data_IF_545325786939
#
_entry.id   IF_545325786939
#
_cell.length_a   1.000
_cell.length_b   1.000
_cell.length_c   1.000
_cell.angle_alpha   90.00
_cell.angle_beta   90.00
_cell.angle_gamma   90.00
#
_symmetry.space_group_name_H-M   'P 1'
#
loop_
_entity.id
_entity.type
_entity.pdbx_description
1 polymer ?
#
# COMPACT_ATOMS: atom_id res chain seq x y z
N UNK A 1 -15.47 -20.40 -13.23
CA UNK A 1 -14.22 -20.99 -13.51
C UNK A 1 -12.71 -20.10 -13.76
N UNK A 2 -11.98 -19.97 -12.93
CA UNK A 2 -10.88 -19.51 -13.38
C UNK A 2 -10.22 -20.15 -14.46
N UNK A 3 -10.06 -18.75 -15.23
CA UNK A 3 -8.92 -18.80 -16.19
C UNK A 3 -7.55 -18.85 -16.13
N UNK A 4 -7.16 -20.32 -16.29
CA UNK A 4 -5.42 -20.77 -15.79
C UNK A 4 -4.89 -20.53 -17.29
N UNK A 5 -3.82 -19.64 -17.02
CA UNK A 5 -3.06 -19.43 -18.47
C UNK A 5 -1.83 -20.50 -17.86
N UNK A 6 -1.14 -21.14 -18.92
CA UNK A 6 -0.16 -22.14 -18.78
C UNK A 6 1.23 -21.30 -19.15
N UNK A 7 2.19 -21.29 -18.79
CA UNK A 7 3.60 -20.59 -19.10
C UNK A 7 3.81 -20.76 -20.37
N UNK A 8 3.38 -21.41 -21.01
CA UNK A 8 4.21 -21.58 -22.87
C UNK A 8 2.73 -20.88 -23.39
N UNK A 9 1.57 -20.56 -22.91
CA UNK A 9 0.80 -19.30 -23.33
C UNK A 9 1.51 -17.93 -23.05
N UNK A 10 1.86 -17.90 -21.89
CA UNK A 10 2.84 -16.73 -21.69
C UNK A 10 3.92 -16.19 -22.40
N UNK A 11 4.58 -17.29 -22.87
CA UNK A 11 5.47 -17.20 -23.51
C UNK A 11 5.65 -16.40 -24.51
N UNK A 12 4.60 -17.57 -25.48
CA UNK A 12 3.97 -17.53 -27.01
C UNK A 12 3.69 -15.52 -27.03
N UNK A 13 2.80 -15.30 -26.30
CA UNK A 13 2.39 -14.02 -26.45
C UNK A 13 3.16 -12.95 -25.68
N UNK A 14 4.66 -13.44 -25.39
CA UNK A 14 5.78 -12.19 -24.80
C UNK A 14 5.27 -11.10 -23.93
N UNK A 15 4.40 -11.98 -22.66
CA UNK A 15 3.91 -11.37 -21.82
C UNK A 15 5.00 -11.06 -21.03
N UNK A 16 6.06 -12.11 -20.48
CA UNK A 16 7.36 -11.57 -19.99
C UNK A 16 8.30 -12.30 -21.22
N UNK A 17 9.38 -11.42 -20.76
CA UNK A 17 10.69 -11.68 -22.08
C UNK A 17 11.38 -12.77 -21.43
N UNK A 18 12.05 -13.17 -22.57
CA UNK A 18 13.14 -14.50 -22.95
C UNK A 18 14.23 -13.63 -23.50
N UNK A 19 13.87 -12.83 -24.52
CA UNK A 19 15.17 -12.42 -25.01
C UNK A 19 15.05 -10.59 -26.19
N UNK A 20 16.03 -10.02 -25.45
CA UNK A 20 16.21 -8.79 -26.08
C UNK A 20 14.90 -7.90 -26.35
N UNK A 21 13.59 -8.15 -26.61
CA UNK A 21 12.33 -7.51 -26.63
C UNK A 21 12.28 -7.07 -25.54
N UNK A 22 11.19 -5.75 -25.83
CA UNK A 22 10.74 -5.66 -24.20
C UNK A 22 9.37 -6.15 -24.33
N UNK A 23 9.01 -6.81 -23.23
CA UNK A 23 8.03 -7.58 -22.90
C UNK A 23 7.09 -6.68 -22.61
N UNK A 24 5.54 -7.51 -23.20
CA UNK A 24 4.25 -6.98 -22.18
C UNK A 24 4.27 -6.08 -20.81
N UNK A 25 4.86 -7.02 -20.25
CA UNK A 25 4.83 -7.03 -18.39
C UNK A 25 5.76 -5.24 -18.62
N UNK A 26 7.16 -5.51 -19.38
CA UNK A 26 8.02 -4.39 -18.83
C UNK A 26 7.34 -3.58 -19.65
N UNK A 27 6.63 -3.28 -20.25
CA UNK A 27 5.96 -2.06 -20.78
C UNK A 27 5.22 -1.24 -20.44
N UNK A 28 4.30 -2.09 -19.40
CA UNK A 28 3.13 -1.83 -18.12
C UNK A 28 3.67 -1.36 -17.30
N UNK A 29 4.94 -2.07 -16.62
CA UNK A 29 5.86 -1.96 -15.49
C UNK A 29 6.26 -0.34 -15.26
N UNK A 30 5.87 1.14 -15.04
CA UNK A 30 6.29 1.54 -14.36
C UNK A 30 5.46 2.17 -12.93
N UNK A 31 5.61 1.01 -12.36
CA UNK A 31 4.68 1.03 -10.63
C UNK A 31 6.42 1.50 -10.14
N UNK A 32 5.79 2.43 -8.97
CA UNK A 32 6.42 3.17 -8.31
C UNK A 32 7.14 2.32 -6.89
N UNK A 33 6.19 1.76 -6.94
CA UNK A 33 6.17 0.16 -5.42
C UNK A 33 6.47 -1.15 -6.02
N UNK A 34 7.27 -1.60 -4.91
CA UNK A 34 7.76 -3.17 -5.49
C UNK A 34 6.52 -3.73 -5.12
N UNK A 35 5.41 -3.49 -3.97
CA UNK A 35 3.91 -4.29 -4.44
C UNK A 35 3.41 -3.74 -5.35
N UNK A 36 3.47 -2.83 -6.11
CA UNK A 36 2.66 -2.50 -7.59
C UNK A 36 3.03 -3.49 -8.87
N UNK A 37 4.42 -3.47 -8.53
CA UNK A 37 5.07 -4.43 -9.29
C UNK A 37 4.43 -5.74 -9.52
N UNK A 38 4.24 -6.56 -7.99
CA UNK A 38 4.06 -7.88 -7.87
C UNK A 38 2.47 -8.00 -8.23
N UNK A 39 1.61 -7.04 -7.75
CA UNK A 39 0.21 -7.19 -8.26
C UNK A 39 -0.25 -7.19 -9.25
N UNK A 40 1.12 -6.21 -10.53
CA UNK A 40 1.01 -6.14 -11.90
C UNK A 40 1.92 -7.67 -12.41
N UNK A 41 2.53 -8.20 -11.91
CA UNK A 41 2.82 -9.13 -12.54
C UNK A 41 1.77 -10.43 -12.20
N UNK A 42 1.17 -10.27 -11.16
CA UNK A 42 -0.04 -10.92 -10.58
C UNK A 42 -1.46 -11.39 -11.69
N UNK A 43 -1.27 -9.92 -11.96
CA UNK A 43 -2.68 -9.82 -13.01
C UNK A 43 -2.60 -10.24 -14.18
N UNK A 44 -1.07 -10.14 -14.75
CA UNK A 44 -0.70 -10.69 -16.14
C UNK A 44 -1.39 -12.70 -16.10
N UNK A 45 -0.59 -13.32 -15.06
CA UNK A 45 -0.34 -14.54 -14.45
C UNK A 45 -2.59 -15.49 -14.12
N UNK A 46 -2.56 -14.59 -13.52
CA UNK A 46 -4.10 -14.23 -13.42
C UNK A 46 -5.23 -13.40 -13.56
N UNK A 47 -5.50 -13.32 -14.95
CA UNK A 47 -6.24 -12.79 -15.86
C UNK A 47 -7.71 -12.84 -15.29
N UNK A 48 -8.49 -11.61 -15.20
CA UNK A 48 -10.10 -11.58 -14.80
C UNK A 48 -10.67 -12.29 -15.82
N UNK A 49 -11.77 -12.95 -15.63
CA UNK A 49 -12.89 -13.59 -16.40
C UNK A 49 -14.35 -13.29 -15.75
N UNK A 50 -14.38 -13.01 -15.05
CA UNK A 50 -15.30 -11.72 -13.97
C UNK A 50 -15.80 -10.48 -14.75
N UNK A 51 -17.28 -10.32 -15.52
CA UNK A 51 -17.50 -9.66 -16.45
C UNK A 51 -17.73 -7.60 -15.30
N UNK A 52 -18.21 -7.81 -13.77
CA UNK A 52 -18.33 -6.64 -13.44
C UNK A 52 -16.63 -6.63 -12.76
N UNK A 53 -15.79 -7.51 -12.51
CA UNK A 53 -14.26 -7.16 -11.75
C UNK A 53 -13.65 -6.39 -13.16
N UNK A 54 -13.72 -7.12 -14.20
CA UNK A 54 -13.44 -6.42 -15.74
C UNK A 54 -13.21 -5.25 -15.78
N UNK A 55 -14.96 -5.26 -16.16
CA UNK A 55 -15.55 -3.29 -16.25
C UNK A 55 -14.78 -2.23 -14.63
N UNK A 56 -14.88 -2.92 -13.21
CA UNK A 56 -14.35 -2.21 -13.12
C UNK A 56 -12.97 -1.62 -12.68
N UNK A 57 -12.06 -2.70 -13.20
CA UNK A 57 -10.38 -2.49 -13.27
C UNK A 57 -10.50 -1.73 -14.61
N UNK A 58 -11.13 -1.30 -15.59
CA UNK A 58 -11.15 -1.03 -16.82
C UNK A 58 -11.53 0.72 -16.50
N UNK A 59 -12.64 0.69 -15.81
CA UNK A 59 -12.95 1.99 -15.37
C UNK A 59 -12.05 3.04 -14.65
N UNK A 60 -11.61 2.37 -13.54
CA UNK A 60 -10.20 2.52 -12.52
C UNK A 60 -9.12 3.09 -13.70
N UNK A 61 -8.80 2.38 -14.47
CA UNK A 61 -7.57 2.54 -15.44
C UNK A 61 -8.08 3.68 -16.06
N UNK A 62 -9.26 3.95 -17.13
CA UNK A 62 -10.05 5.09 -17.65
C UNK A 62 -9.94 6.00 -16.74
N UNK A 63 -10.23 6.47 -15.45
CA UNK A 63 -10.25 7.38 -14.61
C UNK A 63 -8.50 8.30 -14.68
N UNK A 64 -7.94 7.23 -14.47
CA UNK A 64 -6.47 7.50 -14.39
C UNK A 64 -6.07 8.67 -15.65
N UNK A 65 -6.31 7.61 -16.71
CA UNK A 65 -6.10 8.21 -17.88
C UNK A 65 -6.73 9.40 -18.32
N UNK A 66 -7.79 9.27 -17.87
CA UNK A 66 -8.60 10.76 -17.99
C UNK A 66 -7.64 11.62 -17.12
N UNK A 67 -7.82 11.68 -15.60
CA UNK A 67 -7.58 13.05 -15.10
C UNK A 67 -5.93 12.83 -14.80
N UNK A 68 -5.21 12.14 -15.62
CA UNK A 68 -3.98 12.06 -14.81
C UNK A 68 -3.29 12.17 -14.10
N UNK A 69 -3.92 12.16 -13.49
CA UNK A 69 -3.71 11.71 -12.05
C UNK A 69 -1.75 11.43 -11.57
N UNK A 70 -0.87 11.59 -10.76
CA UNK A 70 0.25 11.05 -10.76
C UNK A 70 -0.13 10.33 -8.98
N UNK A 71 0.94 9.08 -9.11
CA UNK A 71 1.27 8.68 -8.24
C UNK A 71 1.81 9.63 -6.73
N UNK A 72 1.12 9.61 -5.89
CA UNK A 72 1.56 10.85 -4.81
C UNK A 72 2.45 10.34 -3.66
N UNK A 73 2.28 9.24 -3.48
CA UNK A 73 3.07 8.65 -2.21
C UNK A 73 4.89 8.44 -2.93
N UNK A 74 5.71 8.57 -1.65
CA UNK A 74 7.11 8.22 -2.00
C UNK A 74 7.38 6.56 -1.64
N UNK A 75 8.23 6.61 -2.79
CA UNK A 75 8.75 4.99 -2.67
C UNK A 75 9.21 4.87 -1.38
N UNK A 76 10.45 5.26 -0.74
CA UNK A 76 10.77 4.88 0.13
C UNK A 76 9.98 4.69 1.64
N UNK A 77 8.61 5.26 1.42
CA UNK A 77 7.96 5.27 2.68
C UNK A 77 7.69 3.66 2.72
N UNK A 78 7.22 2.97 1.57
CA UNK A 78 7.08 1.63 1.44
C UNK A 78 8.02 0.83 1.89
N UNK A 79 9.43 0.63 1.62
CA UNK A 79 10.31 0.16 2.14
C UNK A 79 10.35 0.37 3.51
N UNK A 80 10.34 1.33 4.10
CA UNK A 80 10.28 1.02 5.47
C UNK A 80 9.20 0.87 6.22
N UNK A 81 7.89 0.78 5.89
CA UNK A 81 6.46 0.43 6.28
C UNK A 81 6.60 -1.40 6.22
N UNK A 82 6.99 -1.93 4.79
CA UNK A 82 6.75 -3.23 4.77
C UNK A 82 8.49 -3.81 5.74
N UNK A 83 9.43 -3.18 5.90
CA UNK A 83 10.10 -3.39 6.63
C UNK A 83 9.81 -3.93 8.22
N UNK A 84 9.11 -2.53 8.51
CA UNK A 84 8.57 -2.81 10.05
C UNK A 84 7.68 -3.61 10.46
N UNK A 85 6.52 -3.76 9.25
CA UNK A 85 5.43 -4.83 8.97
C UNK A 85 6.07 -6.17 8.98
N UNK A 86 7.19 -6.38 8.38
CA UNK A 86 7.81 -7.80 8.60
C UNK A 86 8.00 -8.44 9.64
N UNK A 87 8.66 -7.62 10.79
CA UNK A 87 9.16 -8.08 12.26
C UNK A 87 7.55 -8.46 12.89
N UNK A 88 7.43 -9.98 13.00
CA UNK A 88 6.33 -10.45 13.46
C UNK A 88 6.58 -11.08 15.41
N UNK A 89 7.78 -10.91 15.64
CA UNK A 89 8.21 -11.27 17.19
C UNK A 89 7.91 -10.40 17.97
N UNK A 90 7.09 -10.71 18.74
CA UNK A 90 6.16 -10.12 19.68
C UNK A 90 7.49 -9.75 21.03
N UNK A 91 8.85 -10.16 21.01
CA UNK A 91 9.78 -9.69 21.84
C UNK A 91 9.90 -8.11 20.70
N UNK A 92 10.08 -7.61 19.96
CA UNK A 92 9.95 -6.31 19.02
C UNK A 92 9.49 -5.40 19.23
N UNK A 93 8.20 -5.73 19.83
CA UNK A 93 6.83 -4.52 20.57
C UNK A 93 7.25 -3.62 21.31
N UNK A 94 7.47 -1.98 20.48
CA UNK A 94 7.16 -1.19 21.94
C UNK A 94 6.83 -0.99 22.59
N UNK A 95 7.26 -0.64 24.00
CA UNK A 95 6.46 -0.96 25.20
C UNK A 95 6.60 0.34 26.15
N UNK A 96 5.15 1.56 25.88
CA UNK A 96 5.82 2.49 27.32
C UNK A 96 6.32 2.12 28.46
N UNK A 97 7.18 2.11 28.57
CA UNK A 97 7.99 2.01 30.39
C UNK A 97 7.01 2.71 31.44
N UNK A 98 6.51 1.76 32.53
CA UNK A 98 5.16 2.93 33.51
C UNK A 98 6.61 2.75 34.28
N UNK A 99 7.53 2.68 34.40
CA UNK A 99 8.37 2.89 35.73
C UNK A 99 9.37 3.97 35.85
N UNK A 100 9.24 4.77 34.55
CA UNK A 100 9.78 6.11 34.18
C UNK A 100 9.90 7.27 35.78
N UNK A 101 8.64 6.63 36.46
CA UNK A 101 8.30 7.17 37.72
C UNK A 101 9.24 6.97 38.64
N UNK A 102 10.00 7.90 39.45
CA UNK A 102 10.69 7.89 40.46
C UNK A 102 11.42 6.37 41.41
N UNK A 103 12.23 5.63 40.55
CA UNK A 103 13.47 5.11 41.21
C UNK A 103 14.71 4.81 40.75
N UNK A 104 15.38 4.60 41.91
CA UNK A 104 17.09 4.96 41.46
C UNK A 104 17.50 3.59 40.89
N UNK A 105 16.48 2.35 41.00
CA UNK A 105 16.52 1.29 40.52
C UNK A 105 16.07 1.27 38.88
N UNK A 106 15.33 1.69 38.37
CA UNK A 106 14.59 2.20 36.85
C UNK A 106 16.37 2.71 35.87
N UNK A 107 17.54 3.55 36.24
CA UNK A 107 18.32 4.18 36.12
C UNK A 107 19.60 2.96 35.45
N UNK A 108 19.60 1.66 36.43
CA UNK A 108 20.36 0.52 36.21
C UNK A 108 19.81 -0.16 35.00
N UNK A 109 17.88 -0.39 34.90
CA UNK A 109 17.72 -1.42 34.27
C UNK A 109 17.42 -0.28 33.14
N UNK A 110 17.46 0.93 32.84
CA UNK A 110 17.19 1.79 31.40
C UNK A 110 18.91 1.45 30.62
N UNK A 111 19.85 1.37 31.22
CA UNK A 111 21.13 1.56 31.27
C UNK A 111 21.33 0.08 30.29
N UNK A 112 20.77 -0.82 31.09
CA UNK A 112 20.52 -2.62 30.70
C UNK A 112 20.11 -2.88 29.41
N UNK A 113 18.22 -2.09 29.75
CA UNK A 113 18.06 -2.43 27.90
C UNK A 113 18.17 -1.24 27.24
N UNK A 114 19.10 -0.50 27.32
CA UNK A 114 19.21 0.80 26.36
C UNK A 114 21.01 0.10 25.33
N UNK A 115 21.35 -1.49 26.42
CA UNK A 115 21.88 -1.84 25.63
C UNK A 115 22.05 -3.36 25.27
N UNK A 116 20.54 -2.98 25.17
CA UNK A 116 19.63 -4.67 24.20
C UNK A 116 18.74 -4.49 23.03
N UNK A 117 18.15 -2.73 23.07
CA UNK A 117 17.85 -2.79 22.17
C UNK A 117 18.65 -1.73 21.46
N UNK A 118 19.74 -1.51 20.11
CA UNK A 118 20.06 -0.75 19.77
C UNK A 118 19.62 0.46 18.99
N UNK A 119 20.22 1.47 19.03
CA UNK A 119 19.50 3.20 18.72
C UNK A 119 18.84 2.88 17.52
N UNK A 120 19.43 1.75 16.79
CA UNK A 120 19.07 1.37 15.14
C UNK A 120 17.54 0.68 15.05
N UNK A 121 17.49 -0.24 16.11
CA UNK A 121 16.42 -1.04 15.83
C UNK A 121 14.82 -0.03 15.99
N UNK A 122 15.26 1.17 17.44
CA UNK A 122 13.70 1.87 17.76
C UNK A 122 13.59 2.71 16.02
N UNK A 123 14.79 3.24 16.07
CA UNK A 123 14.90 4.03 15.12
C UNK A 123 14.31 3.70 13.73
N UNK A 124 14.49 2.43 13.42
CA UNK A 124 14.06 1.79 12.08
C UNK A 124 12.43 1.55 12.14
N UNK A 125 11.91 1.12 13.59
CA UNK A 125 10.51 0.84 13.60
C UNK A 125 9.71 2.38 14.06
N UNK A 126 10.53 3.43 14.09
CA UNK A 126 10.43 4.50 14.36
C UNK A 126 9.81 4.94 13.08
N UNK A 127 10.59 4.90 11.97
CA UNK A 127 10.75 5.11 10.32
C UNK A 127 9.68 4.79 10.13
N UNK A 128 9.41 3.65 10.31
CA UNK A 128 8.21 2.34 9.29
C UNK A 128 6.68 3.19 10.26
N UNK A 129 6.80 3.34 11.25
CA UNK A 129 5.63 4.15 11.59
C UNK A 129 5.42 5.42 11.13
N UNK A 130 6.29 6.17 10.89
CA UNK A 130 5.98 7.88 10.81
C UNK A 130 5.45 7.29 8.91
N UNK A 131 6.03 6.65 8.37
CA UNK A 131 5.75 5.66 7.06
C UNK A 131 4.58 5.67 6.75
N UNK A 132 3.94 4.75 7.40
CA UNK A 132 2.68 4.17 7.33
C UNK A 132 2.15 5.32 7.91
N UNK A 133 1.87 6.47 8.86
CA UNK A 133 1.45 7.68 9.10
C UNK A 133 0.94 8.61 7.90
N UNK A 134 2.30 8.45 6.85
CA UNK A 134 2.14 9.42 6.20
C UNK A 134 1.72 8.70 4.97
N UNK A 135 1.78 7.68 4.95
CA UNK A 135 1.25 6.54 3.76
C UNK A 135 -0.86 6.56 4.07
N UNK A 136 -1.47 6.41 5.20
CA UNK A 136 -2.69 6.23 5.62
C UNK A 136 -2.86 7.95 5.37
N UNK A 137 -2.36 9.00 5.49
CA UNK A 137 -3.05 10.19 5.69
C UNK A 137 -2.97 10.77 4.14
N UNK A 138 -1.52 10.28 3.00
CA UNK A 138 -2.02 10.91 1.90
C UNK A 138 -3.05 9.78 0.81
N UNK A 139 -2.72 8.62 1.44
CA UNK A 139 -4.22 7.67 0.96
C UNK A 139 -5.70 8.41 1.00
N UNK A 140 -5.70 8.83 2.48
CA UNK A 140 -6.95 9.85 2.51
C UNK A 140 -7.32 10.72 1.84
N UNK A 141 -6.48 11.61 1.73
CA UNK A 141 -6.43 12.95 0.76
C UNK A 141 -6.58 12.48 -0.65
N UNK A 142 -6.13 11.36 -0.95
CA UNK A 142 -5.86 10.93 -2.50
C UNK A 142 -7.74 10.41 -2.70
N UNK A 143 -8.25 9.39 -1.91
CA UNK A 143 -9.49 8.61 -2.06
C UNK A 143 -10.33 9.95 -1.73
N UNK A 144 -9.94 11.04 -1.07
CA UNK A 144 -11.60 12.37 -0.72
C UNK A 144 -11.54 12.77 -2.32
N UNK A 145 -10.25 12.85 -3.08
CA UNK A 145 -10.43 13.23 -4.66
C UNK A 145 -11.32 12.32 -5.10
N UNK A 146 -10.84 11.40 -5.15
CA UNK A 146 -11.63 10.19 -5.74
C UNK A 146 -13.39 10.45 -5.65
N UNK A 147 -13.40 10.18 -4.55
CA UNK A 147 -15.18 10.25 -4.26
C UNK A 147 -16.15 11.20 -4.68
N UNK A 148 -15.40 12.17 -5.12
CA UNK A 148 -15.85 13.24 -5.72
C UNK A 148 -16.14 13.02 -7.07
N UNK A 149 -15.04 11.91 -8.25
CA UNK A 149 -15.93 11.31 -9.07
C UNK A 149 -17.27 10.30 -9.45
N UNK A 150 -18.84 10.99 -10.09
CA UNK A 150 -19.76 9.64 -9.83
C UNK A 150 -19.29 8.24 -10.76
N UNK A 151 -18.52 8.59 -11.55
CA UNK A 151 -18.07 7.26 -12.50
C UNK A 151 -16.99 6.66 -11.69
N UNK A 152 -16.34 7.13 -11.06
CA UNK A 152 -15.93 5.95 -9.75
C UNK A 152 -16.30 5.34 -8.56
N UNK A 153 -17.09 6.05 -8.12
CA UNK A 153 -17.84 6.01 -6.88
C UNK A 153 -19.55 4.68 -7.42
N UNK A 154 -20.16 4.82 -8.77
CA UNK A 154 -20.88 4.07 -9.04
C UNK A 154 -20.10 2.70 -9.57
N UNK A 155 -18.81 2.59 -9.86
CA UNK A 155 -18.16 0.89 -10.17
C UNK A 155 -17.71 0.36 -8.88
N UNK A 156 -16.99 1.26 -8.32
CA UNK A 156 -16.26 0.49 -6.81
C UNK A 156 -17.28 0.74 -5.54
N UNK A 157 -16.85 -0.35 -4.74
CA UNK A 157 -17.39 -0.39 -3.43
C UNK A 157 -16.31 -0.48 -2.68
N UNK A 158 -15.27 -0.75 -3.14
CA UNK A 158 -13.72 -0.49 -2.00
C UNK A 158 -13.51 0.72 -1.87
N UNK A 159 -13.68 1.91 -2.92
CA UNK A 159 -13.24 3.20 -2.09
C UNK A 159 -14.31 3.47 -0.94
N UNK A 160 -15.35 2.91 -0.70
CA UNK A 160 -16.45 3.26 0.79
C UNK A 160 -15.86 2.43 1.52
N UNK A 161 -15.31 0.79 1.37
CA UNK A 161 -14.61 0.57 2.75
C UNK A 161 -13.20 0.94 3.23
N UNK A 162 -12.64 1.87 2.23
CA UNK A 162 -10.96 2.42 2.31
C UNK A 162 -11.58 3.66 3.18
N UNK A 163 -12.45 4.31 3.13
CA UNK A 163 -13.38 5.44 3.54
C UNK A 163 -13.83 4.60 4.68
N UNK A 164 -14.75 4.49 4.99
CA UNK A 164 -15.13 3.31 6.14
C UNK A 164 -13.60 3.18 6.97
N UNK A 165 -12.77 2.74 6.52
CA UNK A 165 -11.52 2.19 7.28
C UNK A 165 -11.14 3.55 8.08
N UNK A 166 -10.62 4.11 7.03
CA UNK A 166 -9.84 6.10 7.52
C UNK A 166 -10.38 6.15 8.38
N UNK A 167 -11.88 6.43 8.75
CA UNK A 167 -13.23 7.75 8.75
C UNK A 167 -13.36 7.24 10.25
N UNK A 168 -13.08 5.82 10.36
CA UNK A 168 -13.31 5.13 11.66
C UNK A 168 -12.12 5.72 12.90
N UNK A 169 -12.96 5.89 14.63
CA UNK A 169 -12.48 6.41 15.74
C UNK A 169 -10.74 5.48 15.59
N UNK A 170 -10.55 4.58 15.50
CA UNK A 170 -9.40 3.95 15.30
C UNK A 170 -8.58 4.21 14.77
N UNK A 171 -8.90 5.29 13.59
CA UNK A 171 -7.51 5.53 12.71
C UNK A 171 -7.38 6.90 12.94
N UNK A 172 -8.31 7.83 13.51
CA UNK A 172 -8.47 9.17 14.46
C UNK A 172 -6.86 9.57 14.85
N UNK A 173 -6.32 8.82 15.77
CA UNK A 173 -4.91 9.28 16.17
C UNK A 173 -3.69 9.24 14.58
N UNK A 174 -4.19 8.04 13.44
CA UNK A 174 -2.93 8.31 12.55
C UNK A 174 -3.29 9.56 11.62
N UNK A 175 -4.46 9.85 11.50
CA UNK A 175 -4.72 11.06 11.03
C UNK A 175 -4.22 12.50 11.49
N UNK A 176 -4.49 12.16 13.09
CA UNK A 176 -3.96 13.78 13.36
C UNK A 176 -2.53 13.57 13.48
N UNK A 177 -2.07 12.48 13.13
CA UNK A 177 -0.62 12.58 13.56
C UNK A 177 0.31 13.03 11.85
N UNK A 178 -0.69 13.39 11.12
CA UNK A 178 0.50 13.90 9.90
C UNK A 178 1.22 14.58 10.00
N UNK A 179 2.36 14.63 9.26
CA UNK A 179 3.58 15.24 9.29
C UNK A 179 4.27 15.49 10.26
N UNK A 180 4.10 14.25 11.30
CA UNK A 180 5.05 13.71 12.57
C UNK A 180 6.56 13.51 11.82
N UNK A 181 7.24 14.00 12.78
CA UNK A 181 8.89 13.91 12.14
C UNK A 181 9.60 12.93 12.99
N UNK A 182 9.45 13.05 14.48
CA UNK A 182 9.75 12.21 15.11
C UNK A 182 8.54 11.86 16.02
N UNK A 183 8.93 10.72 17.15
CA UNK A 183 8.31 10.06 17.62
C UNK A 183 9.15 9.38 19.32
N UNK A 184 8.10 10.32 20.58
CA UNK A 184 8.52 10.31 21.68
C UNK A 184 8.12 8.11 21.63
N UNK A 185 8.95 7.63 22.65
CA UNK A 185 8.53 6.38 23.13
C UNK A 185 7.41 6.04 23.07
N UNK A 186 6.86 7.09 24.07
CA UNK A 186 5.21 6.62 24.34
C UNK A 186 4.32 6.59 23.21
N UNK A 187 5.02 7.81 22.42
CA UNK A 187 3.87 7.85 21.17
C UNK A 187 4.15 6.44 20.04
N UNK A 188 5.69 6.23 19.99
CA UNK A 188 5.99 4.90 19.54
C UNK A 188 5.34 3.76 19.91
N UNK A 189 5.46 3.56 21.24
CA UNK A 189 5.01 2.49 21.89
C UNK A 189 2.97 2.21 21.49
N UNK A 190 2.63 3.47 21.54
CA UNK A 190 0.92 3.70 20.86
C UNK A 190 0.87 3.52 19.70
N UNK A 191 1.63 3.75 18.27
CA UNK A 191 1.40 3.39 17.41
C UNK A 191 1.85 2.16 16.93
N UNK A 192 2.99 1.64 17.71
CA UNK A 192 3.07 0.49 16.85
C UNK A 192 1.83 -0.77 17.64
N UNK A 193 1.78 -0.47 18.80
CA UNK A 193 0.43 -1.49 19.22
C UNK A 193 -1.03 -0.94 18.13
N UNK A 194 -1.58 0.22 17.92
CA UNK A 194 -2.52 0.34 17.03
C UNK A 194 -2.23 0.03 15.61
N UNK A 195 -0.83 -0.08 15.47
CA UNK A 195 -0.68 -0.38 13.48
C UNK A 195 -0.85 -1.69 13.40
N UNK A 196 0.42 -2.47 14.27
CA UNK A 196 1.23 -4.11 14.02
C UNK A 196 0.10 -4.59 14.57
N UNK A 197 -0.75 -4.58 15.94
CA UNK A 197 -0.94 -5.76 16.56
C UNK A 197 -3.08 -5.13 16.73
N UNK A 198 -3.54 -4.34 16.85
CA UNK A 198 -4.80 -4.03 17.02
C UNK A 198 -5.40 -3.75 15.32
N UNK A 199 -4.75 -3.17 14.84
CA UNK A 199 -5.25 -2.95 13.08
C UNK A 199 -4.33 -3.22 12.06
N UNK A 200 -3.91 -4.17 12.21
CA UNK A 200 -2.55 -4.66 11.22
C UNK A 200 -3.59 -5.46 10.24
N UNK A 201 -4.72 -6.06 9.75
CA UNK A 201 -5.26 -6.50 8.45
C UNK A 201 -6.08 -5.17 7.85
N UNK A 202 -6.28 -4.22 8.45
CA UNK A 202 -6.70 -3.18 7.87
C UNK A 202 -5.50 -2.72 7.27
N UNK A 203 -4.18 -2.57 8.14
CA UNK A 203 -3.29 -1.71 7.52
C UNK A 203 -2.70 -2.14 6.08
N UNK A 204 -2.70 -3.61 6.29
CA UNK A 204 -2.92 -4.61 5.11
C UNK A 204 -3.46 -4.07 3.82
N UNK A 205 -4.68 -4.35 4.34
CA UNK A 205 -5.54 -4.25 3.14
C UNK A 205 -5.68 -2.50 2.93
N UNK A 206 -5.36 -1.49 3.43
CA UNK A 206 -4.88 -0.55 3.17
C UNK A 206 -3.69 -0.17 2.21
N UNK A 207 -2.62 -0.92 2.14
CA UNK A 207 -1.53 -0.85 1.89
C UNK A 207 -1.78 -1.38 0.17
N UNK A 208 -2.44 -3.09 0.34
CA UNK A 208 -2.70 -3.37 -0.86
C UNK A 208 -3.65 -2.41 -2.29
N UNK A 209 -4.24 -2.15 -1.36
CA UNK A 209 -4.96 -0.94 -2.25
C UNK A 209 -4.20 0.61 -2.89
N UNK A 210 -3.21 0.58 -2.13
CA UNK A 210 -2.31 1.84 -2.66
C UNK A 210 -1.51 1.12 -3.18
N UNK A 211 -1.21 -0.48 -3.42
CA UNK A 211 -0.64 -0.87 -4.51
C UNK A 211 -1.49 -0.96 -5.79
N UNK A 212 -2.36 -1.22 -5.86
CA UNK A 212 -3.41 -1.33 -6.78
C UNK A 212 -3.51 -0.29 -7.86
N UNK A 213 -3.83 1.09 -7.14
CA UNK A 213 -3.53 2.19 -7.49
C UNK A 213 -2.37 2.87 -8.65
N UNK A 214 -1.28 2.22 -7.86
CA UNK A 214 0.02 2.29 -8.42
C UNK A 214 0.23 1.57 -9.64
N UNK A 215 -0.71 0.78 -10.24
CA UNK A 215 0.01 -0.06 -10.68
C UNK A 215 -1.68 0.40 -11.66
N UNK A 216 -2.60 1.00 -11.46
CA UNK A 216 -3.61 1.68 -12.32
C UNK A 216 -3.14 3.01 -12.95
N UNK A 217 -2.73 3.82 -12.37
CA UNK A 217 -1.61 5.09 -12.53
C UNK A 217 -0.58 4.50 -13.36
N UNK A 218 -0.36 3.44 -13.05
CA UNK A 218 0.86 3.30 -14.34
C UNK A 218 0.80 2.54 -15.60
N UNK A 219 -0.29 2.18 -15.71
CA UNK A 219 -1.03 1.04 -16.95
C UNK A 219 -1.75 2.31 -17.69
N UNK A 220 -2.41 3.28 -17.25
CA UNK A 220 -2.86 4.28 -17.63
C UNK A 220 -2.62 4.85 -18.08
N UNK A 221 -0.60 5.81 -17.89
CA UNK A 221 -0.04 6.40 -17.92
C UNK A 221 0.65 5.85 -19.30
N UNK A 222 0.76 4.71 -19.23
CA UNK A 222 1.76 4.05 -20.26
C UNK A 222 0.95 4.05 -21.90
N UNK A 223 -0.57 3.53 -21.28
CA UNK A 223 -1.64 3.87 -22.17
C UNK A 223 -1.71 4.66 -22.79
N UNK A 224 -1.63 5.81 -22.09
CA UNK A 224 -1.71 7.54 -22.77
C UNK A 224 -0.60 7.71 -23.63
N UNK A 225 0.62 7.97 -22.68
CA UNK A 225 1.92 8.39 -23.93
C UNK A 225 2.10 7.12 -25.43
N UNK A 226 1.42 6.18 -25.11
CA UNK A 226 1.53 5.22 -26.35
C UNK A 226 0.16 5.43 -27.29
N UNK A 227 -0.97 5.80 -26.59
CA UNK A 227 -2.17 6.70 -27.90
C UNK A 227 -2.80 5.41 -28.01
N UNK A 228 -2.75 4.20 -26.56
CA UNK A 228 -3.51 2.98 -26.57
C UNK A 228 -5.42 3.53 -25.86
N UNK A 229 -6.48 2.96 -26.84
CA UNK A 229 -7.59 2.76 -26.18
C UNK A 229 -7.97 1.78 -25.90
N UNK A 230 -9.44 2.28 -24.54
CA UNK A 230 -9.64 1.13 -23.90
C UNK A 230 -10.42 0.11 -24.92
N UNK A 231 -10.24 -1.16 -24.05
CA UNK A 231 -11.53 -2.09 -24.90
C UNK A 231 -12.66 -1.77 -23.97
N UNK A 232 -13.60 -2.39 -25.13
CA UNK A 232 -14.98 -2.17 -24.51
C UNK A 232 -15.16 -2.87 -23.90
N UNK A 233 -15.99 -3.47 -22.62
CA UNK A 233 -15.89 -4.91 -22.24
C UNK A 233 -17.79 -5.17 -21.95
N UNK A 234 -17.73 -6.74 -22.78
CA UNK A 234 -18.95 -7.46 -23.31
C UNK A 234 -19.69 -7.88 -21.71
N UNK A 235 -20.41 -7.97 -21.55
CA UNK A 235 -20.85 -9.13 -20.98
C UNK A 235 -21.04 -10.53 -21.67
N UNK A 236 -20.54 -11.99 -20.77
CA UNK A 236 -20.94 -12.98 -21.10
C UNK A 236 -22.22 -13.00 -21.72
N UNK A 237 -22.34 -14.24 -22.93
CA UNK A 237 -23.43 -14.90 -23.78
C UNK A 237 -23.85 -15.76 -23.41
#
# INVERSE_FOLDING_TARGET
MSFIIDKQTLNDLGIFSHKKEISVYALYNNARTRGGSQILEEMFYNPLDNYELIKRRSALIGYFQRTSQSFPFKAIWFDAAEFYLSDTDERTRIVSDPALGNSEKSALQRRLKKIIKTDTEFEQAERGIISLIEIINTLNEFTATMAQDKEITSVTTELDKIREIIDSEKFAPVIQAKGIENLSQDQAAFFDNLLRYENNEQVHYLLNYVYHIDVYISVATTAKENGYVKAEVLPAH
#
